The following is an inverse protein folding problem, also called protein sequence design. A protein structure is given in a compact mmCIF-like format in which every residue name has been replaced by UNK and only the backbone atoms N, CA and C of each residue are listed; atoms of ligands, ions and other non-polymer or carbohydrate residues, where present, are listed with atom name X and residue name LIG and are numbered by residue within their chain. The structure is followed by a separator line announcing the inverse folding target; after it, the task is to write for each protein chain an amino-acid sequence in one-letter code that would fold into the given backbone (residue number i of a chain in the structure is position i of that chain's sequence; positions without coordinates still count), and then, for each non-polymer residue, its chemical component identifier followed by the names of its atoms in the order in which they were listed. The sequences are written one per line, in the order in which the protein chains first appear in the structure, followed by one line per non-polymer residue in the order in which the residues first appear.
data_IF_344984997352
#
_entry.id   IF_344984997352
#
_cell.length_a   1.000
_cell.length_b   1.000
_cell.length_c   1.000
_cell.angle_alpha   90.00
_cell.angle_beta   90.00
_cell.angle_gamma   90.00
#
_symmetry.space_group_name_H-M   'P 1'
#
loop_
_entity.id
_entity.type
_entity.pdbx_description
1 polymer ?
#
# COMPACT_ATOMS: atom_id res chain seq x y z
N UNK A 1 11.52 53.70 6.61
CA UNK A 1 10.68 53.18 5.39
C UNK A 1 11.15 51.64 5.15
N UNK A 2 11.49 50.65 6.03
CA UNK A 2 12.22 49.88 5.64
C UNK A 2 11.61 48.20 6.22
N UNK A 3 10.98 48.55 7.02
CA UNK A 3 9.82 47.56 7.69
C UNK A 3 9.41 46.70 6.61
N UNK A 4 8.60 47.06 5.37
CA UNK A 4 7.69 46.89 4.55
C UNK A 4 8.68 45.69 3.88
N UNK A 5 9.71 45.73 2.95
CA UNK A 5 10.48 44.79 2.00
C UNK A 5 10.63 43.89 3.09
N UNK A 6 11.13 43.80 4.47
CA UNK A 6 11.75 42.61 4.81
C UNK A 6 10.44 41.64 5.26
N UNK A 7 9.09 42.31 5.98
CA UNK A 7 7.80 41.92 5.84
C UNK A 7 7.43 40.97 4.73
N UNK A 8 7.58 41.46 3.63
CA UNK A 8 7.47 40.76 2.35
C UNK A 8 8.20 39.81 1.88
N UNK A 9 9.65 39.62 2.13
CA UNK A 9 10.83 38.63 2.16
C UNK A 9 10.58 37.52 2.83
N UNK A 10 9.62 37.71 4.05
CA UNK A 10 9.90 36.95 5.24
C UNK A 10 8.58 35.85 4.68
N UNK A 11 7.70 36.58 4.21
CA UNK A 11 6.48 36.01 3.62
C UNK A 11 6.65 35.26 2.72
N UNK A 12 7.53 35.29 2.01
CA UNK A 12 7.67 34.79 0.41
C UNK A 12 8.45 33.90 0.64
N UNK A 13 9.63 33.74 1.82
CA UNK A 13 10.35 32.70 2.27
C UNK A 13 9.38 31.83 3.04
N UNK A 14 8.72 32.30 4.25
CA UNK A 14 7.94 30.84 4.90
C UNK A 14 6.88 30.18 3.89
N UNK A 15 6.39 30.96 2.43
CA UNK A 15 5.45 30.14 1.60
C UNK A 15 6.18 29.37 0.86
N UNK A 16 7.56 29.58 0.31
CA UNK A 16 8.45 28.84 -0.04
C UNK A 16 8.31 27.18 0.78
N UNK A 17 9.02 27.50 1.96
CA UNK A 17 9.41 26.77 2.69
C UNK A 17 8.25 25.39 3.12
N UNK A 18 7.00 26.18 3.52
CA UNK A 18 5.35 25.50 3.63
C UNK A 18 5.49 24.54 2.59
N UNK A 19 5.42 25.11 1.01
CA UNK A 19 5.85 24.43 -0.61
C UNK A 19 6.65 23.36 -0.39
N UNK A 20 7.97 23.33 -0.12
CA UNK A 20 8.66 22.33 -0.08
C UNK A 20 8.38 21.49 1.19
N UNK A 21 8.11 21.50 2.24
CA UNK A 21 7.38 20.15 3.28
C UNK A 21 6.15 19.57 2.50
N UNK A 22 5.07 20.19 2.03
CA UNK A 22 3.93 19.31 1.56
C UNK A 22 4.59 18.93 0.79
N UNK A 23 5.66 19.46 -0.40
CA UNK A 23 5.81 18.07 -1.66
C UNK A 23 6.83 17.10 -0.76
N UNK A 24 7.36 17.23 0.29
CA UNK A 24 8.33 16.15 0.83
C UNK A 24 7.49 15.02 1.49
N UNK A 25 6.37 15.55 2.55
CA UNK A 25 5.84 14.72 2.67
C UNK A 25 4.46 13.71 2.22
N UNK A 26 4.02 14.83 0.99
CA UNK A 26 3.85 13.97 -0.23
C UNK A 26 4.53 12.70 -0.35
N UNK A 27 5.54 13.04 -1.26
CA UNK A 27 6.66 12.20 -1.78
C UNK A 27 6.59 10.65 -0.45
N UNK A 28 6.78 11.16 0.71
CA UNK A 28 7.13 10.32 1.79
C UNK A 28 5.65 9.49 2.39
N UNK A 29 4.86 9.85 1.78
CA UNK A 29 3.38 9.00 1.64
C UNK A 29 3.41 7.85 0.83
N UNK A 30 3.79 8.64 -0.74
CA UNK A 30 3.65 7.87 -2.12
C UNK A 30 4.70 6.94 -1.61
N UNK A 31 5.48 7.10 -1.19
CA UNK A 31 6.76 5.75 -1.01
C UNK A 31 6.12 4.70 -0.10
N UNK A 32 5.62 5.68 1.13
CA UNK A 32 4.95 4.58 1.81
C UNK A 32 3.95 3.40 1.34
N UNK A 33 2.84 4.03 0.54
CA UNK A 33 1.94 3.39 -0.04
C UNK A 33 2.54 2.32 -1.02
N UNK A 34 4.11 2.71 -1.88
CA UNK A 34 4.62 2.08 -2.36
C UNK A 34 5.06 0.91 -1.74
N UNK A 35 5.66 0.55 -0.43
CA UNK A 35 5.96 -0.16 0.42
C UNK A 35 4.90 -1.12 0.89
N UNK A 36 3.88 -0.60 1.33
CA UNK A 36 2.18 -0.98 1.46
C UNK A 36 2.03 -1.90 0.55
N UNK A 37 2.15 -1.65 -0.63
CA UNK A 37 1.90 -2.10 -2.15
C UNK A 37 3.03 -3.44 -2.60
N UNK A 38 4.39 -3.47 -1.77
CA UNK A 38 5.11 -4.65 -2.33
C UNK A 38 4.84 -5.77 -0.97
N UNK A 39 4.17 -5.23 0.04
CA UNK A 39 3.89 -6.05 1.31
C UNK A 39 3.10 -7.28 0.94
N UNK A 40 1.44 -6.16 0.38
CA UNK A 40 0.95 -7.02 -0.49
C UNK A 40 0.67 -8.08 -1.48
N UNK A 41 1.94 -7.83 -1.98
CA UNK A 41 2.31 -8.63 -3.41
C UNK A 41 2.65 -9.79 -2.49
N UNK A 42 3.44 -9.71 -1.74
CA UNK A 42 4.50 -10.71 -1.09
C UNK A 42 3.72 -11.62 -0.11
N UNK A 43 2.58 -11.25 0.95
CA UNK A 43 1.26 -11.57 0.86
C UNK A 43 0.83 -12.42 0.64
N UNK A 44 0.09 -12.22 -0.86
CA UNK A 44 -0.37 -12.64 -2.08
C UNK A 44 0.29 -13.79 -2.43
N UNK A 45 1.42 -13.56 -2.60
CA UNK A 45 2.70 -14.88 -3.46
C UNK A 45 2.38 -16.08 -2.20
N UNK A 46 2.81 -15.58 -1.02
CA UNK A 46 3.23 -16.23 0.30
C UNK A 46 1.41 -17.04 0.37
N UNK A 47 0.71 -16.60 -0.10
CA UNK A 47 -0.58 -17.21 0.11
C UNK A 47 -0.77 -18.14 -0.77
N UNK A 48 -0.58 -17.92 -2.12
CA UNK A 48 -0.92 -18.90 -3.11
C UNK A 48 0.28 -20.28 -3.25
N UNK A 49 1.29 -19.71 -2.53
CA UNK A 49 2.13 -21.07 -2.06
C UNK A 49 1.55 -22.20 -1.06
N UNK A 50 1.38 -21.31 -0.22
CA UNK A 50 0.42 -22.05 0.91
C UNK A 50 -0.87 -22.58 0.50
N UNK A 51 -1.60 -22.01 -0.09
CA UNK A 51 -2.50 -22.61 -0.87
C UNK A 51 -2.54 -23.94 -1.65
N UNK A 52 -1.62 -23.50 -2.44
CA UNK A 52 -0.88 -24.67 -3.57
C UNK A 52 -0.62 -25.99 -2.99
N UNK A 53 -0.09 -26.00 -1.66
CA UNK A 53 0.63 -26.79 -0.59
C UNK A 53 -0.35 -27.65 0.25
N UNK A 54 -1.57 -26.63 0.29
CA UNK A 54 -2.77 -27.36 0.88
C UNK A 54 -3.06 -27.98 0.30
N UNK A 55 -3.77 -27.47 -1.12
CA UNK A 55 -4.24 -28.68 -2.46
C UNK A 55 -3.72 -30.03 -2.45
N UNK A 56 -2.29 -29.62 -2.54
CA UNK A 56 -1.14 -31.27 -2.87
C UNK A 56 -1.33 -31.72 -1.70
N UNK A 57 -1.71 -31.04 -0.14
CA UNK A 57 -1.86 -32.24 0.98
C UNK A 57 -3.27 -32.92 1.12
N UNK A 58 -4.47 -32.44 -0.34
CA UNK A 58 -5.61 -32.77 -0.59
C UNK A 58 -6.62 -32.05 0.73
N UNK A 59 -6.63 -30.80 0.76
CA UNK A 59 -7.27 -30.10 1.17
C UNK A 59 -8.44 -29.12 -0.31
N UNK A 60 -9.91 -29.26 0.39
CA UNK A 60 -10.68 -29.32 -0.40
C UNK A 60 -10.77 -27.59 -1.04
N UNK A 61 -11.34 -27.33 -1.92
CA UNK A 61 -11.65 -25.87 -2.14
C UNK A 61 -12.66 -25.34 -1.63
N UNK A 62 -13.55 -26.01 -0.84
CA UNK A 62 -14.43 -25.45 0.28
C UNK A 62 -13.58 -25.24 1.56
N UNK A 63 -13.19 -25.84 1.97
CA UNK A 63 -12.06 -25.74 3.65
C UNK A 63 -11.34 -24.92 3.40
N UNK A 64 -10.35 -24.59 2.36
CA UNK A 64 -9.88 -23.30 1.62
C UNK A 64 -10.76 -22.29 1.65
N UNK A 65 -11.63 -21.75 1.13
CA UNK A 65 -12.84 -21.01 1.31
C UNK A 65 -13.16 -20.40 2.31
N UNK A 66 -13.25 -21.58 3.16
CA UNK A 66 -13.99 -21.41 4.82
C UNK A 66 -13.11 -20.98 5.86
N UNK A 67 -11.90 -21.24 5.35
CA UNK A 67 -10.39 -20.71 6.39
C UNK A 67 -10.34 -19.24 5.85
N UNK A 68 -10.40 -18.60 4.25
CA UNK A 68 -10.09 -17.16 3.42
C UNK A 68 -11.26 -16.91 4.09
N UNK A 69 -12.46 -16.75 4.74
CA UNK A 69 -13.68 -16.19 4.72
C UNK A 69 -14.63 -15.57 3.60
N UNK A 70 -14.62 -16.66 2.53
CA UNK A 70 -14.70 -16.10 0.74
C UNK A 70 -15.29 -17.66 0.47
N UNK A 71 -16.44 -17.22 -0.59
CA UNK A 71 -17.02 -18.03 -1.60
C UNK A 71 -15.75 -19.24 -1.78
N UNK A 72 -16.62 -20.61 -2.02
CA UNK A 72 -15.47 -21.42 -3.05
C UNK A 72 -14.96 -21.14 -4.18
N UNK A 73 -16.22 -20.64 -5.00
CA UNK A 73 -15.77 -20.34 -6.25
C UNK A 73 -14.82 -18.70 -6.47
N UNK A 74 -14.80 -18.46 -5.38
CA UNK A 74 -14.02 -17.18 -5.38
C UNK A 74 -12.74 -17.88 -5.05
N UNK A 75 -12.26 -18.35 -4.17
CA UNK A 75 -11.29 -19.19 -3.83
C UNK A 75 -10.58 -20.28 -4.95
N UNK A 76 -11.74 -20.65 -6.00
CA UNK A 76 -11.30 -21.80 -6.91
C UNK A 76 -10.68 -20.60 -8.10
N UNK A 77 -11.73 -19.83 -8.15
CA UNK A 77 -11.19 -18.91 -9.51
C UNK A 77 -9.65 -18.01 -9.34
N UNK A 78 -9.51 -17.60 -8.22
CA UNK A 78 -7.93 -17.06 -7.79
C UNK A 78 -6.97 -17.85 -7.45
N UNK A 79 -7.48 -19.09 -7.44
CA UNK A 79 -5.83 -19.71 -6.76
C UNK A 79 -5.59 -21.40 -7.89
N UNK A 80 -7.02 -21.36 -8.56
CA UNK A 80 -6.75 -22.40 -9.95
C UNK A 80 -6.38 -22.77 -11.10
N UNK A 81 -5.42 -21.67 -11.26
CA UNK A 81 -5.28 -20.73 -12.56
C UNK A 81 -3.43 -21.05 -12.35
#
# INVERSE_FOLDING_TARGET
MITASHALITLERQAASARLNYETEVSDLLDTLGALRMIELAAEQARRAVVAQARTQGATWQTLADTLGVTRQAVQQRYAR
#
